data_IF_368521284628
#
_entry.id   IF_368521284628
#
_cell.length_a   1.000
_cell.length_b   1.000
_cell.length_c   1.000
_cell.angle_alpha   90.00
_cell.angle_beta   90.00
_cell.angle_gamma   90.00
#
_symmetry.space_group_name_H-M   'P 1'
#
loop_
_entity.id
_entity.type
_entity.pdbx_description
1 polymer ?
#
# COMPACT_ATOMS: atom_id res chain seq x y z
N UNK A 1 2.74 -19.78 10.91
CA UNK A 1 3.47 -18.36 10.42
C UNK A 1 2.52 -18.07 9.27
N UNK A 2 2.50 -16.17 9.83
CA UNK A 2 1.21 -15.63 9.19
C UNK A 2 1.39 -15.34 7.17
N UNK A 3 0.42 -15.85 6.07
CA UNK A 3 0.58 -15.49 5.49
C UNK A 3 0.64 -13.83 4.66
N UNK A 4 1.48 -14.10 4.01
CA UNK A 4 1.59 -12.43 3.22
C UNK A 4 0.63 -12.65 2.04
N UNK A 5 -0.22 -11.75 1.30
CA UNK A 5 -1.56 -11.54 0.80
C UNK A 5 -1.04 -10.30 0.20
N UNK A 6 -1.07 -10.02 -1.20
CA UNK A 6 -0.28 -8.95 -2.34
C UNK A 6 -1.72 -8.20 -2.54
N UNK A 7 -1.38 -6.97 -2.58
CA UNK A 7 -2.59 -6.10 -2.91
C UNK A 7 -1.97 -5.66 -4.00
N UNK A 8 -2.55 -5.29 -5.08
CA UNK A 8 -2.04 -4.69 -6.16
C UNK A 8 -2.98 -3.72 -7.03
N UNK A 9 -2.63 -2.58 -7.35
CA UNK A 9 -3.98 -1.92 -8.13
C UNK A 9 -3.53 -0.78 -8.77
N UNK A 10 -4.11 0.33 -9.03
CA UNK A 10 -3.87 1.89 -9.37
C UNK A 10 -3.68 2.73 -8.57
N UNK A 11 -2.08 2.92 -8.81
CA UNK A 11 -1.96 4.52 -7.98
C UNK A 11 -2.79 5.74 -8.57
N UNK A 12 -2.93 6.83 -7.71
CA UNK A 12 -3.26 8.47 -7.97
C UNK A 12 -2.00 9.20 -7.97
N UNK A 13 -0.82 8.92 -8.41
CA UNK A 13 -0.21 9.61 -8.86
C UNK A 13 -0.14 9.94 -10.71
N UNK A 14 0.00 11.12 -10.75
CA UNK A 14 -0.42 11.24 -12.19
C UNK A 14 -1.63 12.14 -12.30
N UNK A 15 -2.75 11.46 -11.16
CA UNK A 15 -3.93 11.88 -11.80
C UNK A 15 -4.33 11.16 -13.28
N UNK A 16 -3.85 10.13 -13.51
CA UNK A 16 -4.36 9.77 -15.08
C UNK A 16 -5.39 8.54 -15.15
N UNK A 17 -5.65 8.31 -13.61
CA UNK A 17 -6.52 6.94 -13.53
C UNK A 17 -7.82 7.22 -13.15
N UNK A 18 -8.93 7.76 -13.57
CA UNK A 18 -10.15 7.53 -13.02
C UNK A 18 -10.39 6.11 -11.70
N UNK A 19 -10.04 6.76 -11.01
CA UNK A 19 -10.11 4.85 -9.41
C UNK A 19 -11.21 5.55 -8.91
N UNK A 20 -12.53 4.81 -9.01
CA UNK A 20 -14.09 5.51 -8.38
C UNK A 20 -13.76 4.90 -7.00
N UNK A 21 -14.31 5.63 -6.36
CA UNK A 21 -14.95 5.67 -4.77
C UNK A 21 -15.51 4.20 -4.98
N UNK A 22 -15.68 3.10 -5.14
CA UNK A 22 -16.27 1.86 -5.08
C UNK A 22 -15.50 1.15 -5.34
N UNK A 23 -13.93 1.61 -6.64
CA UNK A 23 -12.67 0.70 -6.41
C UNK A 23 -11.98 1.00 -5.02
N UNK A 24 -12.15 1.90 -4.65
CA UNK A 24 -11.12 2.68 -3.05
C UNK A 24 -12.00 1.90 -1.86
N UNK A 25 -13.59 1.81 -1.83
CA UNK A 25 -13.93 0.89 -0.75
C UNK A 25 -13.75 -0.43 -1.19
N UNK A 26 -13.78 -0.89 -2.03
CA UNK A 26 -13.49 -2.17 -1.93
C UNK A 26 -11.88 -2.90 -1.81
N UNK A 27 -11.13 -1.49 -2.11
CA UNK A 27 -9.60 -1.88 -1.59
C UNK A 27 -9.62 -2.11 0.28
N UNK A 28 -10.54 -0.73 0.35
CA UNK A 28 -10.27 -0.84 1.95
C UNK A 28 -11.02 -2.25 2.71
N UNK A 29 -11.95 -2.64 2.01
CA UNK A 29 -12.52 -3.68 2.59
C UNK A 29 -11.89 -5.09 2.32
N UNK A 30 -10.92 -5.14 1.23
CA UNK A 30 -10.07 -6.14 1.27
C UNK A 30 -9.14 -6.37 2.08
N UNK A 31 -8.27 -5.36 2.56
CA UNK A 31 -7.05 -4.66 3.24
C UNK A 31 -7.63 -5.30 4.80
N UNK A 32 -9.16 -4.80 4.79
CA UNK A 32 -9.71 -5.26 6.50
C UNK A 32 -9.89 -6.67 6.50
N UNK A 33 -10.47 -7.42 5.79
CA UNK A 33 -10.49 -8.87 5.06
C UNK A 33 -9.34 -9.05 5.93
N UNK A 34 -7.80 -9.00 5.17
CA UNK A 34 -6.92 -9.56 5.05
C UNK A 34 -6.59 -10.03 6.51
N UNK A 35 -6.71 -8.32 7.00
CA UNK A 35 -6.09 -8.33 8.62
C UNK A 35 -7.26 -9.11 9.54
N UNK A 36 -8.34 -9.49 8.96
CA UNK A 36 -8.86 -10.16 10.21
C UNK A 36 -8.71 -11.60 9.92
N UNK A 37 -8.16 -12.34 8.76
CA UNK A 37 -7.86 -13.72 8.24
C UNK A 37 -6.31 -13.92 9.08
N UNK A 38 -5.76 -12.94 9.86
CA UNK A 38 -4.40 -12.84 9.75
C UNK A 38 -3.28 -12.89 9.14
N UNK A 39 -3.47 -12.26 8.44
CA UNK A 39 -2.47 -12.17 7.20
C UNK A 39 -2.06 -10.83 7.22
N UNK A 40 -0.67 -10.71 6.59
CA UNK A 40 0.17 -9.66 6.40
C UNK A 40 -0.18 -9.12 4.78
N UNK A 41 -0.80 -7.99 4.79
CA UNK A 41 -0.73 -7.85 4.00
C UNK A 41 0.20 -6.88 3.25
N UNK A 42 0.50 -7.44 1.89
CA UNK A 42 2.06 -6.77 0.87
C UNK A 42 1.24 -5.64 0.02
N UNK A 43 1.60 -4.35 -0.02
CA UNK A 43 1.21 -3.47 -1.53
C UNK A 43 2.29 -2.63 -1.69
N UNK A 44 2.43 -2.09 -2.75
CA UNK A 44 3.80 -0.94 -3.28
C UNK A 44 4.00 0.35 -2.61
N UNK A 45 3.16 0.15 -1.55
CA UNK A 45 3.26 1.53 -1.00
C UNK A 45 3.29 3.17 -1.31
N UNK A 46 2.09 2.58 -2.56
CA UNK A 46 1.76 4.04 -3.02
C UNK A 46 0.29 4.48 -2.75
N UNK A 47 0.18 5.64 -3.34
CA UNK A 47 -1.67 6.27 -3.16
C UNK A 47 -2.41 5.51 -4.02
N UNK A 48 -3.50 5.67 -3.77
CA UNK A 48 -4.98 4.87 -4.56
C UNK A 48 -5.01 3.38 -3.96
N UNK A 49 -5.14 2.64 -4.93
CA UNK A 49 -5.93 1.45 -4.17
C UNK A 49 -5.04 0.75 -3.13
N UNK A 50 -3.78 0.82 -3.29
CA UNK A 50 -3.06 -0.04 -2.10
C UNK A 50 -3.14 0.76 -1.01
N UNK A 51 -3.25 2.20 -0.70
CA UNK A 51 -3.32 3.32 -0.12
C UNK A 51 -4.60 2.79 1.08
N UNK A 52 -5.43 2.73 0.11
CA UNK A 52 -6.73 2.63 0.81
C UNK A 52 -6.78 0.66 1.58
N UNK A 53 -6.09 -0.09 0.68
CA UNK A 53 -6.15 -1.33 1.27
C UNK A 53 -5.49 -1.37 2.62
N UNK A 54 -4.10 -0.54 2.95
CA UNK A 54 -3.35 -0.87 3.99
C UNK A 54 -4.58 -0.15 5.47
N UNK A 55 -5.05 1.09 5.01
CA UNK A 55 -6.03 2.03 5.54
C UNK A 55 -6.66 0.52 6.73
N UNK A 56 -7.78 0.07 5.53
CA UNK A 56 -8.22 -0.92 6.05
C UNK A 56 -7.59 -1.58 6.78
N UNK A 57 -6.52 -2.25 6.40
CA UNK A 57 -5.60 -3.25 7.21
C UNK A 57 -5.60 -2.85 8.70
N UNK A 58 -5.27 -1.99 8.81
CA UNK A 58 -4.85 -1.10 10.18
C UNK A 58 -6.16 -0.47 10.72
N UNK A 59 -7.43 -0.60 10.09
CA UNK A 59 -8.28 -0.64 10.82
C UNK A 59 -8.99 -2.06 11.87
N UNK A 60 -8.35 -3.25 11.31
CA UNK A 60 -8.52 -4.29 12.20
C UNK A 60 -7.44 -4.62 12.81
N UNK A 61 -6.04 -3.74 13.50
CA UNK A 61 -5.03 -3.78 13.48
C UNK A 61 -3.99 -4.80 13.06
N UNK A 62 -4.14 -4.88 11.34
CA UNK A 62 -3.40 -5.69 11.14
C UNK A 62 -2.02 -5.39 11.04
N UNK A 63 -1.13 -6.22 10.27
CA UNK A 63 0.43 -5.62 9.70
C UNK A 63 0.27 -5.45 8.37
N UNK A 64 1.19 -4.02 8.05
CA UNK A 64 1.27 -3.44 6.81
C UNK A 64 2.32 -3.68 6.06
N UNK A 65 3.42 -4.27 5.12
CA UNK A 65 4.37 -4.36 4.76
C UNK A 65 4.23 -3.48 3.60
N UNK A 66 4.53 -2.27 3.44
CA UNK A 66 5.15 -1.81 1.82
C UNK A 66 6.52 -1.95 1.39
N UNK A 67 6.84 -2.24 -0.15
CA UNK A 67 7.66 -2.30 -1.09
C UNK A 67 7.46 -1.14 -1.72
N UNK A 68 8.63 -0.48 -1.97
CA UNK A 68 8.73 1.23 -2.24
C UNK A 68 10.04 0.75 -3.38
N UNK A 69 9.81 1.75 -4.62
CA UNK A 69 10.63 2.25 -5.53
C UNK A 69 11.40 2.79 -5.03
N UNK A 70 11.55 3.28 -3.60
CA UNK A 70 12.15 4.82 -3.45
C UNK A 70 13.59 4.08 -2.90
N UNK A 71 15.08 4.17 -2.79
CA UNK A 71 15.92 4.21 -2.08
C UNK A 71 16.16 4.19 -0.68
N UNK A 72 15.52 5.01 -0.31
CA UNK A 72 15.24 5.29 1.53
C UNK A 72 14.24 5.94 1.58
N UNK A 73 13.82 6.20 2.99
CA UNK A 73 12.60 7.19 3.32
C UNK A 73 12.54 8.52 2.48
N UNK A 74 13.35 9.41 2.86
CA UNK A 74 13.36 10.82 2.36
C UNK A 74 13.20 10.60 0.87
N UNK A 75 13.55 9.81 -0.26
CA UNK A 75 13.16 9.64 -1.29
C UNK A 75 11.62 9.26 -1.81
N UNK A 76 11.35 8.28 -0.66
CA UNK A 76 10.17 7.99 -0.64
C UNK A 76 8.65 9.11 -0.36
N UNK A 77 9.32 9.92 0.45
CA UNK A 77 8.46 11.28 0.89
C UNK A 77 8.41 12.30 -0.26
N UNK A 78 9.86 12.61 -0.49
CA UNK A 78 10.33 13.92 -1.43
C UNK A 78 10.22 13.66 -2.70
N UNK A 79 10.51 12.40 -3.35
CA UNK A 79 10.19 12.31 -4.66
C UNK A 79 8.90 11.90 -5.43
N UNK A 80 8.79 10.71 -4.95
CA UNK A 80 7.73 10.11 -5.14
C UNK A 80 6.33 10.43 -4.36
N UNK A 81 6.52 11.07 -3.04
CA UNK A 81 5.16 11.41 -1.79
C UNK A 81 4.55 10.63 -2.03
N UNK A 82 4.72 9.34 -1.76
CA UNK A 82 4.13 8.20 -1.33
C UNK A 82 3.75 8.17 0.27
N UNK A 83 2.86 7.52 0.74
CA UNK A 83 2.44 7.85 2.40
C UNK A 83 3.47 6.81 3.02
N UNK A 84 3.33 7.31 4.47
CA UNK A 84 4.32 6.08 5.27
C UNK A 84 3.40 5.41 6.48
N UNK A 85 2.07 6.21 6.89
CA UNK A 85 0.98 6.37 8.13
C UNK A 85 0.39 5.08 8.22
N UNK A 86 0.66 4.26 6.82
CA UNK A 86 -0.39 2.77 7.01
C UNK A 86 0.67 1.90 7.28
N UNK A 87 2.24 1.57 7.16
CA UNK A 87 3.09 0.94 6.79
C UNK A 87 3.44 0.51 8.58
N UNK A 88 3.42 -0.57 9.08
CA UNK A 88 4.48 -1.44 10.02
C UNK A 88 5.72 -1.05 9.39
N UNK A 89 6.19 -1.51 8.21
CA UNK A 89 7.37 -1.88 7.60
C UNK A 89 6.89 -1.29 6.29
N UNK A 90 8.30 -0.80 5.22
CA UNK A 90 8.52 -0.24 3.99
C UNK A 90 9.96 -0.80 3.99
N UNK A 91 9.87 -1.48 2.83
CA UNK A 91 11.38 -2.12 2.27
C UNK A 91 11.55 -1.14 0.92
N UNK A 92 13.05 -0.70 1.12
CA UNK A 92 13.50 0.18 -0.22
C UNK A 92 13.99 -0.50 -1.02
N UNK A 93 13.52 -0.68 -2.23
CA UNK A 93 14.34 -1.16 -3.37
C UNK A 93 15.75 -0.29 -4.17
N UNK A 94 14.87 0.82 -4.08
CA UNK A 94 16.02 1.65 -5.09
C UNK A 94 15.82 1.28 -6.53
N UNK A 95 15.09 0.79 -7.25
CA UNK A 95 14.81 -0.06 -8.25
C UNK A 95 13.98 1.31 -9.30
N UNK A 96 13.77 2.28 -8.74
CA UNK A 96 11.90 3.13 -9.23
C UNK A 96 11.11 2.10 -10.00
N UNK A 97 10.47 2.80 -10.97
CA UNK A 97 9.77 2.23 -11.35
C UNK A 97 9.69 1.01 -12.43
N UNK A 98 11.23 1.34 -13.11
CA UNK A 98 11.42 0.41 -13.63
C UNK A 98 11.91 -0.96 -13.46
N UNK A 99 12.15 -0.97 -11.96
CA UNK A 99 12.85 -2.40 -11.86
C UNK A 99 11.40 -2.66 -11.22
#
# INVERSE_FOLDING_TARGET
>A
MKLRIGVMGSGLERGEFNVTKKALRLAYEVGKEIARHNCILVNGACRGIPYESSKGAKSADGFVMGVSPAENLREHVTKYKFPTDTYDLIVYTGFGFKG
#
